data_IF_242729105202
#
_entry.id   IF_242729105202
#
_cell.length_a   1.000
_cell.length_b   1.000
_cell.length_c   1.000
_cell.angle_alpha   90.00
_cell.angle_beta   90.00
_cell.angle_gamma   90.00
#
_symmetry.space_group_name_H-M   'P 1'
#
loop_
_entity.id
_entity.type
_entity.pdbx_description
1 polymer ?
#
# COMPACT_ATOMS: atom_id res chain seq x y z
N UNK A 1 -31.09 40.47 16.02
CA UNK A 1 -31.50 39.43 15.03
C UNK A 1 -30.21 38.87 14.13
N UNK A 2 -29.24 38.22 13.97
CA UNK A 2 -28.75 37.79 13.34
C UNK A 2 -29.67 36.56 12.22
N UNK A 3 -29.33 37.00 10.47
CA UNK A 3 -29.94 36.37 10.03
C UNK A 3 -29.19 34.80 9.61
N UNK A 4 -30.19 34.13 9.62
CA UNK A 4 -29.27 32.42 9.41
C UNK A 4 -28.97 32.27 7.68
N UNK A 5 -27.37 32.15 7.70
CA UNK A 5 -26.76 31.81 5.89
C UNK A 5 -27.57 30.22 5.51
N UNK A 6 -27.72 30.56 4.41
CA UNK A 6 -28.64 29.31 3.98
C UNK A 6 -27.37 28.54 3.65
N UNK A 7 -26.80 26.80 4.02
CA UNK A 7 -26.30 26.30 3.30
C UNK A 7 -26.83 25.76 1.57
N UNK A 8 -25.84 25.77 0.53
CA UNK A 8 -26.22 25.19 -0.42
C UNK A 8 -26.47 23.95 -0.43
N UNK A 9 -27.57 23.69 -1.14
CA UNK A 9 -28.04 22.05 -1.21
C UNK A 9 -27.07 21.16 -2.50
N UNK A 10 -27.18 19.83 -2.12
CA UNK A 10 -26.00 18.75 -2.67
C UNK A 10 -26.07 19.06 -4.06
N UNK A 11 -27.31 19.45 -4.90
CA UNK A 11 -27.23 19.71 -6.43
C UNK A 11 -26.26 20.38 -6.65
N UNK A 12 -26.20 21.74 -6.33
CA UNK A 12 -24.86 23.15 -6.79
C UNK A 12 -23.63 22.19 -6.68
N UNK A 13 -23.14 21.58 -6.65
CA UNK A 13 -21.92 21.14 -6.82
C UNK A 13 -21.45 20.50 -8.05
N UNK A 14 -22.35 19.52 -8.75
CA UNK A 14 -22.61 18.94 -9.44
C UNK A 14 -23.10 19.93 -11.03
N UNK A 15 -22.80 20.95 -10.85
CA UNK A 15 -22.92 22.24 -12.08
C UNK A 15 -21.22 22.57 -12.49
N UNK A 16 -20.88 23.05 -11.75
CA UNK A 16 -19.80 23.86 -11.68
C UNK A 16 -18.36 23.09 -12.55
N UNK A 17 -18.16 21.41 -12.42
CA UNK A 17 -17.39 20.68 -13.22
C UNK A 17 -17.36 20.47 -14.29
N UNK A 18 -18.83 20.75 -14.67
CA UNK A 18 -18.97 20.50 -16.46
C UNK A 18 -18.64 21.94 -17.37
N UNK A 19 -17.97 22.70 -16.62
CA UNK A 19 -18.00 24.12 -17.39
C UNK A 19 -16.66 24.57 -17.40
N UNK A 20 -15.80 23.45 -17.12
CA UNK A 20 -14.08 23.87 -17.77
C UNK A 20 -13.46 22.84 -18.73
N UNK A 21 -15.01 21.84 -19.20
CA UNK A 21 -14.45 21.32 -20.53
C UNK A 21 -14.56 21.78 -22.33
N UNK A 22 -14.90 22.70 -22.00
CA UNK A 22 -15.68 23.48 -23.42
C UNK A 22 -14.77 25.18 -23.44
N UNK A 23 -13.47 24.92 -23.71
CA UNK A 23 -12.85 26.13 -23.93
C UNK A 23 -11.14 25.81 -24.32
N UNK A 24 -11.10 24.81 -25.12
CA UNK A 24 -9.56 24.64 -25.81
C UNK A 24 -9.81 23.80 -27.50
N UNK A 25 -10.14 24.60 -28.14
CA UNK A 25 -10.32 24.30 -29.52
C UNK A 25 -9.82 25.37 -30.34
N UNK A 26 -9.03 24.90 -31.02
CA UNK A 26 -8.11 25.97 -32.20
C UNK A 26 -7.15 26.81 -32.26
N UNK A 27 -6.16 27.05 -33.14
CA UNK A 27 -5.27 27.50 -33.17
C UNK A 27 -3.70 26.50 -32.43
N UNK A 28 -2.68 25.68 -33.47
CA UNK A 28 -2.04 26.10 -34.23
C UNK A 28 -1.70 25.08 -35.51
N UNK A 29 -2.14 25.60 -36.62
CA UNK A 29 -1.15 24.00 -37.71
C UNK A 29 0.08 25.40 -37.76
N UNK A 30 1.42 25.33 -37.92
CA UNK A 30 2.42 25.17 -39.01
C UNK A 30 4.18 25.33 -38.25
N UNK A 31 4.42 23.73 -38.93
CA UNK A 31 5.95 24.01 -39.24
C UNK A 31 7.14 24.18 -38.46
N UNK A 32 8.18 22.74 -38.07
CA UNK A 32 9.12 22.60 -38.50
C UNK A 32 9.77 21.43 -38.71
N UNK A 33 10.93 21.08 -39.24
CA UNK A 33 11.61 20.23 -39.20
C UNK A 33 12.65 19.65 -38.30
N UNK A 34 13.42 18.69 -37.73
CA UNK A 34 14.72 18.30 -37.69
C UNK A 34 14.76 18.29 -36.04
N UNK A 35 15.31 17.26 -35.50
CA UNK A 35 15.82 16.27 -35.99
C UNK A 35 16.96 15.59 -34.50
N UNK A 36 17.15 14.51 -34.38
CA UNK A 36 18.53 13.98 -34.04
C UNK A 36 17.97 13.10 -32.14
N UNK A 37 18.20 11.64 -32.47
CA UNK A 37 18.23 10.70 -31.35
C UNK A 37 19.52 11.25 -30.32
N UNK A 38 18.64 10.70 -29.36
CA UNK A 38 19.72 10.22 -28.23
C UNK A 38 18.87 8.63 -27.17
N UNK A 39 19.62 7.79 -27.72
CA UNK A 39 19.48 6.59 -26.83
C UNK A 39 19.62 6.59 -25.54
N UNK A 40 18.70 6.39 -24.37
CA UNK A 40 19.25 6.96 -23.47
C UNK A 40 19.07 5.65 -22.65
N UNK A 41 19.88 4.96 -22.08
CA UNK A 41 20.27 3.10 -21.31
C UNK A 41 19.63 3.34 -20.34
N UNK A 42 18.43 2.22 -19.68
CA UNK A 42 18.28 1.33 -18.67
C UNK A 42 18.97 1.50 -17.25
N UNK A 43 19.28 2.12 -16.27
CA UNK A 43 20.44 1.35 -15.55
C UNK A 43 19.70 -0.01 -14.80
N UNK A 44 20.40 -0.92 -15.31
CA UNK A 44 20.58 -2.18 -14.44
C UNK A 44 20.59 -2.27 -13.53
N UNK A 45 19.24 -2.71 -12.18
CA UNK A 45 19.79 -2.61 -10.95
C UNK A 45 20.46 -4.16 -10.87
N UNK A 46 21.74 -3.87 -10.39
CA UNK A 46 22.55 -5.14 -9.99
C UNK A 46 22.48 -6.20 -8.53
N UNK A 47 21.89 -6.68 -8.91
CA UNK A 47 21.69 -7.60 -7.27
C UNK A 47 22.85 -8.21 -6.73
N UNK A 48 23.13 -7.53 -5.98
CA UNK A 48 24.58 -7.87 -5.04
C UNK A 48 23.83 -9.23 -4.13
N UNK A 49 23.88 -10.31 -4.39
CA UNK A 49 23.82 -11.62 -3.23
C UNK A 49 25.37 -11.57 -2.82
N UNK A 50 25.81 -11.42 -0.93
CA UNK A 50 26.47 -11.63 -0.71
C UNK A 50 25.81 -12.76 0.51
N UNK A 51 26.06 -14.16 0.50
CA UNK A 51 27.13 -15.16 0.60
C UNK A 51 27.36 -14.99 2.43
N UNK A 52 26.76 -16.44 2.87
CA UNK A 52 27.13 -16.98 4.29
C UNK A 52 28.71 -16.71 4.53
N UNK A 53 29.05 -16.14 5.33
CA UNK A 53 30.63 -15.98 5.80
C UNK A 53 30.48 -17.49 6.97
N UNK A 54 31.30 -18.28 6.69
CA UNK A 54 31.30 -19.67 8.02
C UNK A 54 32.20 -19.23 9.06
N UNK A 55 31.58 -19.77 9.83
CA UNK A 55 32.36 -19.82 11.81
C UNK A 55 33.76 -20.41 11.29
N UNK A 56 34.73 -19.92 12.54
CA UNK A 56 36.13 -20.37 12.95
C UNK A 56 35.75 -21.18 13.85
N UNK A 57 35.94 -22.37 13.98
CA UNK A 57 36.24 -23.50 15.59
C UNK A 57 37.30 -23.18 15.58
N UNK A 58 37.49 -22.73 17.07
CA UNK A 58 38.65 -22.72 17.99
C UNK A 58 38.69 -23.59 19.36
N UNK A 59 39.42 -24.78 19.38
CA UNK A 59 39.67 -25.45 20.05
C UNK A 59 40.25 -24.77 21.96
N UNK A 60 39.61 -24.88 22.92
CA UNK A 60 40.63 -25.43 24.21
C UNK A 60 41.91 -24.74 24.39
N UNK A 61 41.97 -24.28 25.65
CA UNK A 61 42.67 -23.86 26.62
C UNK A 61 42.49 -24.14 28.05
N UNK A 62 42.71 -25.35 28.51
CA UNK A 62 42.40 -25.40 30.30
C UNK A 62 43.52 -24.87 30.99
N UNK A 63 42.98 -24.18 32.08
CA UNK A 63 43.55 -23.89 33.09
C UNK A 63 42.24 -23.23 34.68
N UNK A 64 42.16 -24.13 35.51
CA UNK A 64 42.45 -23.51 36.93
C UNK A 64 40.64 -23.31 37.16
N UNK A 65 40.33 -24.25 38.42
CA UNK A 65 39.50 -23.67 39.22
C UNK A 65 40.31 -23.38 40.39
N UNK A 66 39.41 -23.20 41.76
CA UNK A 66 38.40 -22.32 42.02
C UNK A 66 38.61 -20.92 43.00
N UNK A 67 37.71 -20.41 41.84
CA UNK A 67 36.95 -19.00 43.24
C UNK A 67 35.42 -19.28 43.52
N UNK A 68 35.10 -19.00 44.71
CA UNK A 68 33.79 -19.15 45.32
C UNK A 68 32.87 -18.14 45.09
N UNK A 69 32.45 -17.70 43.80
CA UNK A 69 31.69 -16.92 43.94
C UNK A 69 30.10 -16.63 44.17
N UNK A 70 29.51 -15.64 45.06
CA UNK A 70 28.33 -15.83 45.58
C UNK A 70 27.41 -15.81 44.06
N UNK A 71 26.50 -17.07 43.96
CA UNK A 71 25.46 -16.68 43.07
C UNK A 71 25.17 -15.39 43.15
N UNK A 72 25.60 -14.60 41.93
CA UNK A 72 25.05 -13.08 41.76
C UNK A 72 23.97 -13.45 40.66
N UNK A 73 22.78 -13.25 41.40
CA UNK A 73 21.49 -13.12 41.31
C UNK A 73 21.56 -12.57 39.50
N UNK A 74 21.09 -13.85 38.60
CA UNK A 74 21.50 -13.61 37.59
C UNK A 74 19.92 -12.75 37.17
N UNK A 75 20.11 -11.42 36.94
CA UNK A 75 19.20 -10.51 36.66
C UNK A 75 17.93 -10.64 35.91
N UNK A 76 17.38 -11.23 36.19
CA UNK A 76 15.98 -11.98 35.26
C UNK A 76 16.18 -11.04 33.86
N UNK A 77 16.14 -11.60 32.70
CA UNK A 77 15.98 -10.85 32.07
C UNK A 77 14.95 -10.42 31.59
N UNK A 78 14.52 -9.07 31.58
CA UNK A 78 12.99 -8.65 31.32
C UNK A 78 12.38 -8.98 30.43
N UNK A 79 11.11 -9.58 30.64
CA UNK A 79 10.07 -10.46 29.68
C UNK A 79 10.15 -9.66 28.16
N UNK A 80 10.30 -10.05 27.15
CA UNK A 80 9.81 -9.75 25.84
C UNK A 80 8.98 -10.77 25.41
N UNK A 81 8.28 -9.65 23.94
CA UNK A 81 7.00 -10.47 23.21
C UNK A 81 7.16 -10.05 22.18
N UNK A 82 7.04 -11.08 20.97
CA UNK A 82 6.81 -11.20 19.33
C UNK A 82 4.89 -10.80 19.52
N UNK A 83 5.26 -10.36 18.54
CA UNK A 83 3.83 -10.36 17.33
C UNK A 83 3.67 -10.40 16.04
N UNK A 84 2.58 -11.39 16.37
CA UNK A 84 1.96 -11.90 14.78
C UNK A 84 0.66 -11.61 14.65
N UNK A 85 0.03 -11.06 13.35
CA UNK A 85 -1.73 -11.29 13.13
C UNK A 85 -1.41 -11.15 11.37
N UNK A 86 -2.27 -11.70 10.84
CA UNK A 86 -2.60 -11.79 9.65
C UNK A 86 -4.22 -11.71 9.21
N UNK A 87 -4.78 -11.03 8.02
CA UNK A 87 -5.88 -11.00 8.04
C UNK A 87 -5.59 -10.83 6.63
N UNK A 88 -5.53 -11.95 6.18
CA UNK A 88 -5.31 -12.17 4.09
C UNK A 88 -6.41 -11.31 3.15
N UNK A 89 -5.93 -11.25 2.06
CA UNK A 89 -6.17 -10.23 1.01
C UNK A 89 -7.42 -11.94 0.63
N UNK A 90 -8.83 -11.76 0.51
CA UNK A 90 -9.68 -12.89 0.10
C UNK A 90 -10.09 -12.26 -1.16
N UNK A 91 -10.12 -13.35 -2.25
CA UNK A 91 -10.96 -13.28 -3.36
C UNK A 91 -12.21 -12.57 -3.21
N UNK A 92 -12.64 -11.40 -3.94
CA UNK A 92 -13.78 -10.55 -3.69
C UNK A 92 -14.21 -10.19 -4.96
N UNK A 93 -15.37 -9.67 -5.74
CA UNK A 93 -15.89 -9.23 -6.56
C UNK A 93 -15.48 -7.83 -6.76
N UNK A 94 -15.17 -7.42 -5.40
CA UNK A 94 -14.63 -5.47 -6.04
C UNK A 94 -13.23 -5.27 -6.53
N UNK A 95 -12.57 -6.23 -5.97
CA UNK A 95 -11.09 -5.82 -6.45
C UNK A 95 -10.06 -6.51 -7.23
N UNK A 96 -9.86 -7.81 -6.48
CA UNK A 96 -9.59 -8.70 -6.30
C UNK A 96 -10.04 -9.66 -7.59
N UNK A 97 -10.74 -9.49 -8.65
CA UNK A 97 -11.47 -9.72 -9.56
C UNK A 97 -10.15 -9.86 -10.51
N UNK A 98 -9.62 -11.90 -10.63
CA UNK A 98 -9.27 -11.97 -11.62
C UNK A 98 -9.93 -12.66 -12.45
N UNK A 99 -11.14 -11.79 -12.74
CA UNK A 99 -12.09 -11.86 -13.79
C UNK A 99 -11.71 -11.29 -15.31
N UNK A 100 -11.06 -12.37 -16.30
CA UNK A 100 -11.04 -12.40 -17.67
C UNK A 100 -12.73 -12.38 -18.18
N UNK A 101 -12.81 -11.87 -19.39
CA UNK A 101 -14.15 -12.32 -20.01
C UNK A 101 -13.68 -13.24 -21.36
N UNK A 102 -13.38 -14.28 -21.24
CA UNK A 102 -12.38 -14.88 -22.28
C UNK A 102 -13.72 -15.32 -23.13
N UNK A 103 -13.35 -15.52 -24.69
CA UNK A 103 -13.99 -15.46 -25.70
C UNK A 103 -14.93 -14.34 -25.98
N UNK A 104 -14.85 -13.61 -25.51
CA UNK A 104 -15.47 -11.94 -25.72
C UNK A 104 -14.05 -11.29 -26.87
N UNK A 105 -14.52 -10.57 -27.82
CA UNK A 105 -13.73 -10.03 -29.23
C UNK A 105 -13.33 -8.75 -28.28
N UNK A 106 -12.02 -8.23 -28.20
CA UNK A 106 -11.32 -7.47 -28.06
C UNK A 106 -11.77 -6.22 -28.98
N UNK A 107 -12.68 -5.32 -28.73
CA UNK A 107 -12.57 -4.24 -30.03
C UNK A 107 -10.74 -3.04 -29.81
N UNK A 108 -10.77 -3.24 -30.62
CA UNK A 108 -9.11 -2.46 -31.25
C UNK A 108 -9.62 -1.19 -31.19
N UNK A 109 -10.30 -0.35 -31.66
CA UNK A 109 -10.67 0.97 -31.40
C UNK A 109 -11.34 1.44 -30.15
N UNK A 110 -12.15 0.74 -29.20
CA UNK A 110 -12.00 1.24 -27.90
C UNK A 110 -11.36 0.56 -26.96
N UNK A 111 -10.42 -0.06 -27.05
CA UNK A 111 -9.04 -0.72 -26.39
C UNK A 111 -7.98 0.59 -26.92
N UNK A 112 -7.95 1.27 -27.90
CA UNK A 112 -6.61 2.13 -27.71
C UNK A 112 -7.44 3.70 -27.80
N UNK A 113 -8.84 3.80 -27.58
CA UNK A 113 -9.64 5.16 -27.13
C UNK A 113 -9.29 4.84 -25.38
N UNK A 114 -9.60 3.49 -24.61
CA UNK A 114 -9.67 3.69 -23.73
C UNK A 114 -8.19 3.44 -22.98
N UNK A 115 -7.26 3.09 -23.42
CA UNK A 115 -5.92 3.35 -23.40
C UNK A 115 -5.10 4.52 -23.03
N UNK A 116 -5.66 5.04 -23.97
CA UNK A 116 -5.12 6.91 -24.03
C UNK A 116 -6.00 7.45 -22.82
N UNK A 117 -6.94 7.24 -22.67
CA UNK A 117 -7.89 7.68 -21.33
C UNK A 117 -7.14 7.75 -20.28
N UNK A 118 -6.76 5.77 -19.97
CA UNK A 118 -6.04 5.73 -19.01
C UNK A 118 -4.50 6.40 -18.45
N UNK A 119 -3.95 6.96 -19.43
CA UNK A 119 -3.06 7.19 -20.08
C UNK A 119 -3.22 8.92 -19.09
N UNK A 120 -3.87 9.45 -19.94
CA UNK A 120 -3.97 11.04 -20.06
C UNK A 120 -4.23 10.92 -18.55
N UNK A 121 -5.20 10.26 -17.59
CA UNK A 121 -5.94 10.03 -16.45
C UNK A 121 -4.56 9.93 -15.28
N UNK A 122 -3.68 9.09 -16.04
CA UNK A 122 -2.49 8.88 -15.62
C UNK A 122 -1.18 10.12 -14.74
N UNK A 123 -1.24 11.35 -16.22
CA UNK A 123 -0.49 11.87 -16.10
C UNK A 123 -1.24 13.06 -15.51
N UNK A 124 -2.47 13.19 -15.43
CA UNK A 124 -3.41 14.13 -14.61
C UNK A 124 -3.13 13.53 -13.07
N UNK A 125 -3.32 12.57 -12.57
CA UNK A 125 -2.64 12.33 -10.88
C UNK A 125 -1.19 12.67 -11.19
N UNK A 126 -0.59 12.82 -11.89
CA UNK A 126 1.10 13.18 -11.54
C UNK A 126 0.93 14.89 -11.73
N UNK A 127 0.28 15.66 -12.14
CA UNK A 127 0.01 17.12 -12.31
C UNK A 127 -0.48 17.49 -11.18
N UNK A 128 -1.77 16.56 -10.54
CA UNK A 128 -2.27 17.28 -9.23
C UNK A 128 -1.57 16.76 -8.43
N UNK A 129 -0.26 16.10 -7.83
CA UNK A 129 0.86 15.66 -7.08
C UNK A 129 0.42 14.41 -6.01
N UNK A 130 -0.16 13.84 -7.03
CA UNK A 130 -0.71 12.22 -7.36
C UNK A 130 0.50 11.09 -7.86
N UNK A 131 1.93 11.52 -7.28
CA UNK A 131 2.87 10.43 -8.13
C UNK A 131 2.53 8.70 -8.01
N UNK A 132 2.08 8.32 -6.90
CA UNK A 132 1.74 7.10 -6.45
C UNK A 132 0.80 6.82 -7.62
N UNK A 133 -0.73 7.56 -7.30
CA UNK A 133 -2.27 6.88 -8.33
C UNK A 133 -1.30 6.78 -9.56
N UNK A 134 -0.54 7.89 -10.15
CA UNK A 134 -0.56 8.12 -11.68
C UNK A 134 0.93 6.65 -11.53
N UNK A 135 1.28 5.96 -11.03
CA UNK A 135 3.01 5.03 -10.91
C UNK A 135 1.58 3.68 -11.36
N UNK A 136 1.05 3.41 -10.30
CA UNK A 136 0.16 2.45 -10.11
C UNK A 136 -1.04 2.16 -11.46
N UNK A 137 -2.03 3.17 -11.94
CA UNK A 137 -2.03 3.53 -13.27
C UNK A 137 -1.64 2.86 -14.39
N UNK A 138 -0.38 3.71 -14.60
CA UNK A 138 0.42 3.31 -15.54
C UNK A 138 1.09 2.25 -15.14
N UNK A 139 0.91 1.68 -14.14
CA UNK A 139 1.40 -0.07 -14.07
C UNK A 139 0.45 -0.81 -14.39
N UNK A 140 -0.70 -0.72 -14.13
CA UNK A 140 -2.15 -1.37 -14.65
C UNK A 140 -2.10 -1.43 -16.11
N UNK A 141 -1.87 -0.51 -16.85
CA UNK A 141 -2.19 -0.32 -18.23
C UNK A 141 -0.84 -0.91 -18.90
N UNK A 142 -0.02 -0.83 -18.38
CA UNK A 142 1.37 -2.09 -19.08
C UNK A 142 1.04 -3.27 -18.64
N UNK A 143 0.30 -4.37 -17.91
CA UNK A 143 -0.83 -5.00 -18.10
C UNK A 143 0.67 -6.55 -17.45
N UNK A 144 1.67 -6.40 -16.74
CA UNK A 144 2.43 -7.13 -16.39
C UNK A 144 1.99 -7.74 -15.01
N UNK A 145 0.80 -7.48 -14.73
CA UNK A 145 0.53 -8.01 -13.44
C UNK A 145 1.33 -7.94 -11.91
N UNK A 146 2.43 -7.53 -12.03
CA UNK A 146 3.39 -7.77 -11.24
C UNK A 146 3.42 -6.95 -10.29
N UNK A 147 3.46 -7.49 -8.87
CA UNK A 147 3.30 -6.83 -7.82
C UNK A 147 4.23 -5.30 -7.44
N UNK A 148 3.58 -4.51 -6.91
CA UNK A 148 3.79 -2.87 -6.26
C UNK A 148 4.14 -3.32 -4.89
N UNK A 149 4.73 -2.62 -4.50
CA UNK A 149 5.41 -2.77 -2.70
C UNK A 149 6.07 -1.40 -2.17
N UNK A 150 5.63 -0.60 -1.93
CA UNK A 150 6.06 1.09 -1.23
C UNK A 150 6.29 0.29 0.00
N UNK A 151 7.94 0.25 0.56
CA UNK A 151 8.94 0.03 1.93
C UNK A 151 7.92 1.01 2.88
N UNK A 152 8.61 1.15 4.15
CA UNK A 152 8.68 1.32 4.87
C UNK A 152 9.54 2.70 4.59
N UNK A 153 9.04 4.20 5.09
CA UNK A 153 9.69 5.35 5.19
C UNK A 153 9.60 6.02 3.37
N UNK A 154 8.83 5.23 2.54
CA UNK A 154 8.56 5.48 0.97
C UNK A 154 7.48 6.93 1.61
N UNK A 155 7.51 8.08 0.33
CA UNK A 155 6.85 8.88 0.69
C UNK A 155 5.13 8.60 0.98
N UNK A 156 4.30 7.43 -0.06
CA UNK A 156 3.10 7.20 0.62
C UNK A 156 2.90 6.30 1.67
N UNK A 157 4.23 5.37 2.50
CA UNK A 157 3.98 5.02 3.81
C UNK A 157 4.17 6.18 4.82
N UNK A 158 4.72 7.31 4.52
CA UNK A 158 4.96 8.22 5.37
C UNK A 158 3.30 9.12 5.26
N UNK A 159 2.55 9.53 4.29
CA UNK A 159 1.23 9.77 4.67
C UNK A 159 0.52 8.67 4.65
N UNK A 160 0.38 7.60 5.09
CA UNK A 160 -0.38 6.05 5.45
C UNK A 160 -0.21 6.46 7.04
N UNK A 161 1.34 6.29 7.34
CA UNK A 161 1.33 6.46 8.90
C UNK A 161 0.65 7.83 9.12
N UNK A 162 0.53 9.20 8.30
CA UNK A 162 0.01 10.57 9.15
C UNK A 162 -1.66 10.42 8.77
N UNK A 163 -2.12 9.46 8.22
CA UNK A 163 -3.55 9.29 7.96
C UNK A 163 -4.17 9.00 9.37
N UNK A 164 -5.26 9.76 9.48
CA UNK A 164 -6.48 9.48 10.53
C UNK A 164 -6.82 8.00 10.65
N UNK A 165 -7.10 7.20 9.35
CA UNK A 165 -7.64 6.22 9.14
C UNK A 165 -6.74 4.76 10.17
N UNK A 166 -5.07 4.78 9.38
CA UNK A 166 -4.22 4.64 9.88
C UNK A 166 -4.11 4.03 11.48
N UNK A 167 -3.31 5.84 12.20
CA UNK A 167 -3.58 6.28 13.46
C UNK A 167 -4.75 5.47 14.75
N UNK A 168 -5.81 5.85 13.95
CA UNK A 168 -7.06 4.63 14.48
C UNK A 168 -6.86 2.84 14.46
N UNK A 169 -6.33 2.71 13.55
CA UNK A 169 -6.11 0.76 13.47
C UNK A 169 -4.93 0.48 14.17
N UNK A 170 -3.86 1.90 14.26
CA UNK A 170 -2.67 1.49 15.21
C UNK A 170 -3.52 1.65 16.98
N UNK A 171 -4.23 2.58 16.90
CA UNK A 171 -4.65 2.25 18.26
C UNK A 171 -4.93 1.54 18.64
N UNK A 172 -6.03 0.30 17.71
CA UNK A 172 -7.13 -0.51 18.05
C UNK A 172 -5.91 -1.47 18.29
N UNK A 173 -4.98 -1.99 17.42
CA UNK A 173 -3.76 -3.07 17.26
C UNK A 173 -3.06 -3.07 18.50
N UNK A 174 -2.69 -1.31 19.37
CA UNK A 174 -1.92 -1.60 19.78
C UNK A 174 -2.67 -1.83 21.28
N UNK A 175 -4.08 -1.85 21.36
CA UNK A 175 -4.74 -2.13 22.81
C UNK A 175 -4.71 -3.52 22.62
N UNK A 176 -4.99 -4.24 21.62
CA UNK A 176 -5.29 -5.62 21.81
C UNK A 176 -3.96 -6.19 21.42
N UNK A 177 -3.15 -6.35 21.63
CA UNK A 177 -1.60 -6.41 22.02
C UNK A 177 -1.59 -6.30 23.34
N UNK A 178 -1.79 -4.92 24.27
CA UNK A 178 -2.17 -5.06 25.47
C UNK A 178 -2.30 -5.49 26.11
N UNK A 179 -3.72 -5.85 25.98
CA UNK A 179 -4.69 -6.56 26.38
C UNK A 179 -4.53 -8.10 26.38
N UNK A 180 -3.68 -8.67 25.91
CA UNK A 180 -3.57 -9.71 25.72
C UNK A 180 -1.86 -10.15 26.96
N UNK A 181 -1.14 -9.00 26.60
CA UNK A 181 0.01 -9.40 27.45
C UNK A 181 -0.44 -8.77 29.03
N UNK A 182 -1.41 -8.23 29.33
CA UNK A 182 -1.96 -8.29 30.66
C UNK A 182 -3.06 -9.48 31.14
N UNK A 183 -3.36 -10.06 30.09
CA UNK A 183 -4.02 -11.47 30.37
C UNK A 183 -3.48 -12.31 30.84
N UNK A 184 -2.35 -12.60 30.71
CA UNK A 184 -1.06 -13.92 31.47
C UNK A 184 -0.57 -14.64 30.03
N UNK A 185 -0.02 -15.70 31.10
CA UNK A 185 1.32 -16.38 31.23
C UNK A 185 2.51 -16.75 29.66
N UNK A 186 1.31 -16.21 28.88
CA UNK A 186 2.63 -16.49 27.44
C UNK A 186 3.16 -15.00 26.82
N UNK A 187 3.69 -14.17 27.63
CA UNK A 187 4.51 -12.67 27.55
C UNK A 187 4.81 -13.23 26.63
N UNK A 188 5.60 -14.17 25.80
CA UNK A 188 6.47 -14.04 24.63
C UNK A 188 5.94 -14.33 23.32
N UNK A 189 5.23 -14.45 23.05
CA UNK A 189 3.64 -14.58 21.46
C UNK A 189 2.60 -14.03 22.06
N UNK A 190 2.57 -13.04 21.05
CA UNK A 190 0.95 -12.35 20.71
C UNK A 190 0.25 -12.57 19.65
N UNK A 191 -0.56 -13.28 19.20
CA UNK A 191 -0.78 -13.12 18.52
C UNK A 191 -2.60 -12.66 18.10
N UNK A 192 -2.91 -12.17 17.11
CA UNK A 192 -3.55 -11.04 16.70
C UNK A 192 -4.23 -12.00 15.60
N UNK A 193 -6.07 -12.43 16.26
CA UNK A 193 -6.60 -13.11 15.02
C UNK A 193 -7.36 -11.82 13.71
N UNK A 194 -7.44 -12.44 12.84
CA UNK A 194 -8.44 -11.28 11.74
C UNK A 194 -9.33 -10.21 12.11
N UNK A 195 -10.24 -11.31 13.21
CA UNK A 195 -11.22 -10.05 13.54
C UNK A 195 -10.67 -8.46 13.99
N UNK A 196 -9.87 -8.70 14.59
CA UNK A 196 -8.62 -7.54 15.33
C UNK A 196 -7.62 -6.89 14.65
N UNK A 197 -8.15 -7.31 13.10
CA UNK A 197 -6.90 -6.64 12.27
C UNK A 197 -8.01 -6.26 11.24
N UNK A 198 -8.60 -5.03 11.53
CA UNK A 198 -9.67 -3.89 10.55
C UNK A 198 -8.86 -3.31 9.28
N UNK A 199 -9.75 -3.65 8.39
CA UNK A 199 -8.96 -2.91 6.68
C UNK A 199 -9.25 -1.45 7.04
N UNK A 200 -8.29 -0.59 6.17
CA UNK A 200 -8.13 0.91 6.29
C UNK A 200 -8.64 1.24 4.98
N UNK A 201 -9.30 2.33 5.40
CA UNK A 201 -9.99 3.51 3.82
C UNK A 201 -9.65 4.32 4.54
N UNK A 202 -8.94 4.82 3.12
CA UNK A 202 -8.15 6.58 2.60
C UNK A 202 -9.21 7.33 1.86
N UNK A 203 -10.08 7.91 3.03
CA UNK A 203 -11.22 8.93 2.42
C UNK A 203 -10.91 9.97 1.84
N UNK A 204 -10.10 10.59 1.89
CA UNK A 204 -9.81 11.78 1.22
C UNK A 204 -9.49 11.83 0.00
N UNK A 205 -10.33 12.65 -0.91
CA UNK A 205 -10.36 12.53 -2.47
C UNK A 205 -8.69 13.62 -2.88
N UNK A 206 -8.15 14.64 -2.16
CA UNK A 206 -7.27 15.40 -2.11
C UNK A 206 -5.78 14.76 -1.65
N UNK A 207 -5.96 13.13 -1.43
CA UNK A 207 -4.95 12.58 -1.06
C UNK A 207 -4.06 11.45 -1.83
N UNK A 208 -2.87 11.39 -2.55
CA UNK A 208 -2.37 10.43 -3.48
C UNK A 208 -2.86 9.17 -3.00
N UNK A 209 -2.84 8.73 -1.42
CA UNK A 209 -3.70 7.22 -0.92
C UNK A 209 -5.18 7.06 -1.50
N UNK A 210 -5.70 7.98 -1.45
CA UNK A 210 -7.28 7.97 -2.06
C UNK A 210 -7.01 7.19 -2.85
N UNK A 211 -6.49 8.36 -4.23
CA UNK A 211 -6.58 7.50 -5.80
C UNK A 211 -5.85 6.47 -5.89
N UNK A 212 -4.40 6.24 -5.18
CA UNK A 212 -3.51 5.04 -5.49
C UNK A 212 -4.29 3.72 -4.81
N UNK A 213 -5.40 3.72 -3.50
CA UNK A 213 -5.37 2.66 -2.56
C UNK A 213 -6.89 2.35 -2.86
N UNK A 214 -7.50 3.89 -2.13
CA UNK A 214 -8.69 4.02 -1.76
C UNK A 214 -9.06 3.36 -0.33
N UNK A 215 -8.66 2.06 -0.18
CA UNK A 215 -9.05 0.94 0.84
C UNK A 215 -7.83 0.02 0.58
N UNK A 216 -8.02 -0.99 1.82
CA UNK A 216 -7.16 -2.20 2.21
C UNK A 216 -7.54 -3.13 1.80
N UNK A 217 -7.25 -4.31 1.64
CA UNK A 217 -8.11 -5.80 1.53
C UNK A 217 -7.57 -6.60 2.24
N UNK A 218 -6.37 -6.65 2.80
CA UNK A 218 -5.45 -7.23 4.22
C UNK A 218 -4.10 -6.15 4.70
N UNK A 219 -4.36 -7.16 6.42
CA UNK A 219 -3.22 -6.26 6.80
C UNK A 219 -2.18 -7.71 7.39
N UNK A 220 -1.18 -7.70 7.00
CA UNK A 220 -0.58 -8.23 8.22
C UNK A 220 0.69 -7.27 9.14
N UNK A 221 0.59 -7.91 10.34
CA UNK A 221 0.98 -6.94 11.54
C UNK A 221 1.97 -7.76 12.24
N UNK A 222 3.23 -7.38 12.36
CA UNK A 222 4.76 -8.17 13.11
C UNK A 222 5.31 -7.70 13.94
N UNK A 223 5.83 -7.68 14.57
CA UNK A 223 6.33 -6.76 15.91
C UNK A 223 7.12 -7.65 17.00
N UNK A 224 7.97 -6.86 17.97
CA UNK A 224 8.56 -7.08 18.86
C UNK A 224 8.31 -6.40 19.95
N UNK A 225 8.81 -6.56 21.26
CA UNK A 225 9.27 -5.61 22.32
C UNK A 225 9.08 -6.09 23.88
N UNK A 226 9.79 -5.27 24.68
CA UNK A 226 10.01 -5.79 26.01
C UNK A 226 9.53 -4.75 27.14
N UNK A 227 9.52 -5.08 28.50
CA UNK A 227 9.34 -4.81 29.23
C UNK A 227 10.21 -3.76 30.17
N UNK A 228 10.31 -2.74 30.11
CA UNK A 228 11.50 -2.02 30.72
C UNK A 228 10.97 -1.00 31.19
N UNK A 229 10.92 -0.80 32.69
CA UNK A 229 10.84 0.16 33.37
C UNK A 229 9.48 0.75 33.67
N UNK A 230 8.44 -0.31 33.77
CA UNK A 230 7.33 -0.11 34.03
C UNK A 230 6.56 -0.38 32.68
N UNK A 231 6.75 -0.18 31.69
CA UNK A 231 6.47 -0.17 30.41
C UNK A 231 7.00 -0.94 29.37
N UNK A 232 5.91 -1.55 28.32
CA UNK A 232 6.14 -2.14 27.23
C UNK A 232 7.11 -1.42 26.28
N UNK A 233 7.93 -2.05 25.49
CA UNK A 233 8.42 -0.92 24.36
C UNK A 233 8.97 -1.68 22.91
N UNK A 234 9.22 -1.60 21.96
CA UNK A 234 9.19 -1.92 20.77
C UNK A 234 8.69 -1.01 19.70
N UNK A 235 8.75 -2.41 18.76
CA UNK A 235 8.49 -1.96 17.46
C UNK A 235 7.09 -2.85 16.74
N UNK A 236 6.31 -2.25 15.73
CA UNK A 236 4.83 -2.81 14.83
C UNK A 236 5.34 -2.59 13.56
N UNK A 237 5.27 -3.58 12.94
CA UNK A 237 5.82 -3.47 11.41
C UNK A 237 4.21 -3.80 10.49
N UNK A 238 3.43 -3.04 10.15
CA UNK A 238 2.37 -2.99 9.39
C UNK A 238 2.19 -3.34 7.39
N UNK A 239 1.74 -4.67 6.82
CA UNK A 239 1.65 -4.24 5.85
C UNK A 239 0.61 -4.34 5.04
N UNK A 240 -0.05 -3.03 4.85
CA UNK A 240 -1.31 -2.64 3.96
C UNK A 240 -0.90 -3.54 2.91
N UNK A 241 -2.00 -4.59 2.44
CA UNK A 241 -2.53 -4.82 1.11
C UNK A 241 -3.78 -4.54 0.44
N UNK A 242 -3.54 -4.65 -0.86
CA UNK A 242 -4.95 -4.03 -1.95
C UNK A 242 -4.52 -4.68 -3.19
N UNK A 243 -5.30 -5.23 -3.98
CA UNK A 243 -5.31 -5.51 -5.39
C UNK A 243 -5.59 -4.45 -6.03
N UNK A 244 -4.76 -4.06 -6.67
CA UNK A 244 -4.81 -2.75 -7.84
C UNK A 244 -5.70 -3.10 -8.96
N UNK A 245 -7.06 -2.64 -9.09
CA UNK A 245 -7.91 -3.66 -10.21
C UNK A 245 -9.30 -2.36 -10.34
N UNK A 246 -9.93 -2.81 -11.22
CA UNK A 246 -11.69 -1.82 -11.30
C UNK A 246 -12.64 -2.51 -11.00
N UNK A 247 -13.41 -2.21 -9.70
CA UNK A 247 -14.51 -3.17 -10.16
C UNK A 247 -15.43 -2.83 -11.10
N UNK A 248 -16.55 -3.66 -11.08
CA UNK A 248 -17.82 -4.09 -12.25
C UNK A 248 -18.60 -2.39 -11.59
N UNK A 249 -18.36 -2.63 -10.28
CA UNK A 249 -19.00 -1.15 -9.60
C UNK A 249 -18.63 0.35 -10.01
N UNK A 250 -16.98 0.31 -9.90
CA UNK A 250 -16.80 1.36 -10.07
C UNK A 250 -16.77 2.58 -10.75
N UNK A 251 -17.01 3.56 -9.84
CA UNK A 251 -17.28 4.87 -10.88
C UNK A 251 -16.31 5.99 -10.52
N UNK A 252 -15.21 5.42 -10.06
CA UNK A 252 -13.92 6.47 -10.19
C UNK A 252 -13.84 7.50 -11.01
N UNK A 253 -14.64 8.65 -10.67
CA UNK A 253 -14.47 10.12 -11.14
C UNK A 253 -14.97 9.86 -12.67
N UNK A 254 -15.80 8.06 -12.89
CA UNK A 254 -16.29 8.28 -14.12
C UNK A 254 -15.59 7.15 -15.57
N UNK A 255 -14.44 7.00 -15.21
CA UNK A 255 -13.57 6.34 -15.40
C UNK A 255 -13.30 4.80 -15.49
N UNK A 256 -13.91 4.44 -14.52
CA UNK A 256 -14.21 3.15 -13.61
C UNK A 256 -14.35 1.92 -15.35
N UNK A 257 -15.28 2.17 -15.46
CA UNK A 257 -15.72 1.61 -16.86
C UNK A 257 -14.87 1.30 -18.05
N UNK A 258 -13.94 2.33 -18.37
CA UNK A 258 -13.10 1.78 -19.34
C UNK A 258 -11.88 1.43 -18.87
N UNK A 259 -11.65 1.55 -17.85
CA UNK A 259 -10.70 0.53 -17.13
C UNK A 259 -11.03 -1.13 -16.89
N UNK A 260 -12.45 -1.03 -16.03
CA UNK A 260 -12.82 -2.57 -15.94
C UNK A 260 -12.63 -3.28 -17.85
N UNK A 261 -13.13 -2.31 -18.83
CA UNK A 261 -12.79 -3.23 -19.94
C UNK A 261 -11.56 -3.29 -20.71
N UNK A 262 -10.02 -2.93 -20.40
CA UNK A 262 -9.13 -2.50 -20.31
C UNK A 262 -8.57 -4.07 -19.55
N UNK A 263 -9.28 -3.95 -18.68
CA UNK A 263 -8.97 -5.30 -18.03
C UNK A 263 -9.23 -6.43 -18.10
N UNK A 264 -10.43 -6.52 -18.59
CA UNK A 264 -11.66 -8.20 -18.18
C UNK A 264 -11.87 -8.36 -19.87
N UNK A 265 -11.99 -7.56 -20.73
CA UNK A 265 -12.38 -7.64 -22.42
C UNK A 265 -10.83 -7.50 -23.06
N UNK A 266 -10.33 -6.68 -22.53
CA UNK A 266 -9.29 -6.61 -23.02
C UNK A 266 -8.05 -6.82 -22.49
N UNK A 267 -7.92 -7.82 -20.83
CA UNK A 267 -7.20 -8.17 -20.15
C UNK A 267 -5.83 -8.40 -21.10
N UNK A 268 -4.95 -8.55 -20.13
CA UNK A 268 -3.57 -9.20 -19.87
C UNK A 268 -3.72 -10.69 -19.71
N UNK A 269 -3.01 -11.60 -19.39
CA UNK A 269 -2.71 -12.16 -20.82
C UNK A 269 -3.36 -12.30 -22.08
N UNK A 270 -4.64 -12.65 -22.29
CA UNK A 270 -5.82 -12.97 -23.24
C UNK A 270 -5.38 -11.98 -23.92
N UNK A 271 -5.39 -10.84 -23.80
CA UNK A 271 -4.68 -9.81 -25.05
C UNK A 271 -3.86 -8.90 -24.73
N UNK A 272 -2.73 -9.38 -25.44
CA UNK A 272 -1.03 -8.82 -25.46
C UNK A 272 -1.16 -7.01 -25.32
N UNK A 273 -0.88 -6.39 -24.14
CA UNK A 273 -0.69 -5.30 -23.89
C UNK A 273 -1.95 -4.70 -23.64
N UNK A 274 -2.66 -5.09 -23.29
CA UNK A 274 -4.02 -5.23 -21.85
C UNK A 274 -4.00 -4.84 -20.82
N UNK A 275 -4.11 -4.26 -20.27
CA UNK A 275 -4.37 -3.84 -18.79
C UNK A 275 -4.65 -5.33 -17.82
N UNK A 276 -4.11 -5.35 -16.34
CA UNK A 276 -4.04 -6.30 -15.84
C UNK A 276 -4.02 -5.83 -14.26
N UNK A 277 -4.44 -6.21 -13.88
CA UNK A 277 -4.54 -6.20 -12.18
C UNK A 277 -3.57 -7.00 -11.72
N UNK A 278 -3.42 -5.95 -10.46
CA UNK A 278 -1.69 -6.59 -9.75
C UNK A 278 -1.88 -6.52 -8.01
N UNK A 279 -0.97 -7.57 -7.38
CA UNK A 279 -1.06 -6.99 -5.52
C UNK A 279 -0.33 -5.90 -5.68
N UNK A 280 -0.62 -4.74 -4.79
CA UNK A 280 0.51 -4.04 -3.82
C UNK A 280 0.24 -3.87 -2.83
N UNK A 281 0.64 -3.01 -2.31
CA UNK A 281 1.49 -2.84 -0.46
C UNK A 281 1.94 -1.85 -0.23
N UNK A 282 1.87 -1.01 1.24
CA UNK A 282 2.36 -0.05 1.68
C UNK A 282 2.94 -0.76 2.99
N UNK A 283 4.27 -0.69 3.54
CA UNK A 283 4.87 -1.11 4.47
C UNK A 283 4.81 0.08 5.58
N UNK A 284 4.15 -0.01 7.11
CA UNK A 284 4.32 1.19 7.61
C UNK A 284 5.12 0.42 9.48
N UNK A 285 6.14 1.24 9.45
CA UNK A 285 6.38 0.91 10.93
C UNK A 285 6.32 1.95 11.95
N UNK A 286 6.08 1.90 13.14
CA UNK A 286 5.59 2.68 14.76
C UNK A 286 6.30 1.97 15.53
N UNK A 287 6.71 2.58 16.50
CA UNK A 287 6.60 2.37 18.07
C UNK A 287 5.96 1.58 18.58
N UNK A 288 5.84 0.47 19.47
CA UNK A 288 5.17 0.39 20.20
C UNK A 288 5.74 0.52 21.46
N UNK A 289 4.74 1.68 22.15
CA UNK A 289 4.62 1.61 23.97
C UNK A 289 3.88 2.08 23.96
N UNK A 290 3.30 1.36 25.33
CA UNK A 290 2.08 1.46 26.45
C UNK A 290 2.76 1.00 27.84
N UNK A 291 2.15 1.50 28.66
CA UNK A 291 2.13 1.67 30.37
C UNK A 291 1.98 -0.52 30.07
N UNK A 292 2.94 -1.05 31.37
CA UNK A 292 2.53 -2.46 31.76
C UNK A 292 0.93 -2.59 32.31
#
# INVERSE_FOLDING_TARGET
>A
MRRPDKMPTRKQKHLILAAASAACLVTMLSGCLGGSHATGQAPTATVSTAQAGSAPVTSASAGSAPASSDPAASAAAAPSFTVTGVNPVLPNGSQDTNDQAPGTVCDKTKFSADKTLGAEIAAGFALDGFPVASGLLTHFLAGDGTKVAFPPGSAIARQARASSAFRALDREVQQAILSRLRAGPDLTRVNLPAAQLPMVAFESESSDLYWGFRGTQGLTVTGHGRLANGRWTGTLTYVMRDSYGFPVSDTLAGFGPPMRYLQTVCGAPLHSGGARWFPDSITVTVPFSLPA
#
